data_IF_873552057969
#
_entry.id   IF_873552057969
#
_cell.length_a   1.000
_cell.length_b   1.000
_cell.length_c   1.000
_cell.angle_alpha   90.00
_cell.angle_beta   90.00
_cell.angle_gamma   90.00
#
_symmetry.space_group_name_H-M   'P 1'
#
loop_
_entity.id
_entity.type
_entity.pdbx_description
1 polymer ?
#
# COMPACT_ATOMS: atom_id res chain seq x y z
N UNK A 1 24.08 57.45 -41.62
CA UNK A 1 23.62 56.05 -41.30
C UNK A 1 23.21 55.36 -40.49
N UNK A 2 21.75 55.05 -40.57
CA UNK A 2 21.13 54.57 -38.94
C UNK A 2 21.12 53.11 -38.97
N UNK A 3 22.15 52.47 -38.30
CA UNK A 3 22.03 50.68 -38.38
C UNK A 3 22.74 50.39 -39.68
N UNK A 4 24.02 51.03 -40.62
CA UNK A 4 24.25 50.53 -41.69
C UNK A 4 23.00 50.72 -43.14
N UNK A 5 21.85 50.98 -42.86
CA UNK A 5 21.16 50.93 -44.24
C UNK A 5 20.47 52.78 -44.58
N UNK A 6 20.53 53.04 -45.86
CA UNK A 6 20.07 54.63 -46.45
C UNK A 6 21.77 54.98 -46.41
N UNK A 7 21.30 56.51 -47.40
CA UNK A 7 22.20 57.14 -47.65
C UNK A 7 23.38 57.87 -46.52
N UNK A 8 24.77 57.91 -46.85
CA UNK A 8 25.27 58.96 -45.52
C UNK A 8 24.83 60.41 -45.71
N UNK A 9 24.57 60.68 -46.93
CA UNK A 9 24.35 62.08 -47.36
C UNK A 9 22.86 62.53 -48.45
N UNK A 10 21.51 63.05 -48.23
CA UNK A 10 20.87 63.12 -48.95
C UNK A 10 21.34 63.66 -50.44
N UNK A 11 22.12 64.77 -50.69
CA UNK A 11 22.84 65.64 -51.06
C UNK A 11 23.59 64.59 -52.19
N UNK A 12 23.10 65.34 -53.56
CA UNK A 12 23.93 64.54 -54.78
C UNK A 12 22.80 63.20 -55.03
N UNK A 13 22.03 62.98 -54.08
CA UNK A 13 21.07 61.16 -54.34
C UNK A 13 20.08 62.00 -55.56
N UNK A 14 19.62 63.44 -55.47
CA UNK A 14 18.47 63.73 -56.22
C UNK A 14 17.06 63.34 -55.23
N UNK A 15 17.21 62.28 -54.11
CA UNK A 15 16.48 62.25 -53.50
C UNK A 15 15.93 63.02 -51.93
N UNK A 16 14.60 62.90 -50.95
CA UNK A 16 14.69 63.61 -49.96
C UNK A 16 15.61 62.72 -48.72
N UNK A 17 15.97 61.33 -49.29
CA UNK A 17 17.00 60.42 -47.93
C UNK A 17 15.56 60.17 -46.71
N UNK A 18 14.57 60.07 -47.46
CA UNK A 18 13.98 58.80 -46.99
C UNK A 18 13.60 57.54 -46.61
N UNK A 19 14.11 56.51 -45.20
CA UNK A 19 14.20 55.46 -45.57
C UNK A 19 12.76 54.31 -45.10
N UNK A 20 12.36 53.73 -46.04
CA UNK A 20 10.91 53.02 -45.28
C UNK A 20 11.31 51.85 -44.77
N UNK A 21 10.97 51.12 -43.84
CA UNK A 21 10.66 50.04 -43.99
C UNK A 21 10.43 48.84 -44.40
N UNK A 22 11.31 47.33 -45.54
CA UNK A 22 10.20 46.92 -46.06
C UNK A 22 9.20 45.64 -44.96
N UNK A 23 8.09 45.72 -45.37
CA UNK A 23 6.87 45.30 -45.14
C UNK A 23 7.22 44.07 -45.40
N UNK A 24 7.64 43.61 -46.53
CA UNK A 24 7.22 42.44 -47.12
C UNK A 24 8.00 40.71 -46.75
N UNK A 25 9.52 41.81 -46.07
CA UNK A 25 10.74 41.01 -46.24
C UNK A 25 10.20 40.20 -44.72
N UNK A 26 10.09 38.72 -45.25
CA UNK A 26 9.83 38.04 -43.69
C UNK A 26 11.44 38.01 -43.13
N UNK A 27 11.31 38.03 -41.48
CA UNK A 27 12.63 37.92 -40.86
C UNK A 27 12.77 36.23 -40.63
N UNK A 28 13.97 36.46 -40.83
CA UNK A 28 13.91 35.11 -40.68
C UNK A 28 14.73 35.01 -39.14
N UNK A 29 13.31 35.11 -38.03
CA UNK A 29 13.58 34.48 -36.53
C UNK A 29 14.47 33.89 -35.66
N UNK A 30 14.81 32.57 -36.50
CA UNK A 30 16.04 31.91 -36.25
C UNK A 30 17.25 31.69 -37.33
N UNK A 31 18.30 32.09 -36.55
CA UNK A 31 19.53 32.08 -37.47
C UNK A 31 19.99 30.30 -37.42
N UNK A 32 20.86 29.71 -38.31
CA UNK A 32 20.73 28.17 -38.83
C UNK A 32 21.92 28.32 -37.59
N UNK A 33 22.71 29.14 -36.62
CA UNK A 33 23.16 28.91 -35.77
C UNK A 33 22.02 28.27 -34.55
N UNK A 34 20.67 29.38 -34.67
CA UNK A 34 19.96 29.09 -33.22
C UNK A 34 19.34 27.57 -33.49
N UNK A 35 19.26 27.33 -34.54
CA UNK A 35 18.58 26.26 -34.99
C UNK A 35 19.43 24.66 -35.11
N UNK A 36 21.01 24.72 -35.19
CA UNK A 36 22.03 23.97 -34.34
C UNK A 36 21.47 24.16 -32.95
N UNK A 37 21.96 25.09 -32.31
CA UNK A 37 21.76 24.94 -30.81
C UNK A 37 20.64 24.49 -29.57
N UNK A 38 19.49 24.95 -30.73
CA UNK A 38 18.27 24.27 -29.97
C UNK A 38 18.25 22.41 -29.53
N UNK A 39 19.76 21.68 -30.45
CA UNK A 39 19.77 20.36 -30.29
C UNK A 39 20.92 20.30 -29.23
N UNK A 40 21.32 21.25 -28.99
CA UNK A 40 22.86 21.38 -28.11
C UNK A 40 22.35 21.86 -26.56
N UNK A 41 20.65 22.13 -26.57
CA UNK A 41 20.05 22.56 -25.43
C UNK A 41 20.09 21.22 -24.63
N UNK A 42 20.16 20.98 -23.68
CA UNK A 42 20.46 19.89 -22.75
C UNK A 42 19.02 19.54 -21.92
N UNK A 43 18.43 18.81 -21.60
CA UNK A 43 16.60 18.55 -21.48
C UNK A 43 16.74 18.84 -20.40
N UNK A 44 15.59 19.82 -20.19
CA UNK A 44 15.03 20.40 -18.70
C UNK A 44 15.65 19.28 -17.54
N UNK A 45 16.06 20.03 -16.40
CA UNK A 45 16.64 18.97 -15.68
C UNK A 45 15.61 19.39 -14.62
N UNK A 46 14.71 18.26 -14.34
CA UNK A 46 13.40 18.03 -13.32
C UNK A 46 14.50 17.81 -11.91
N UNK A 47 14.28 19.53 -11.12
CA UNK A 47 14.60 19.10 -9.94
C UNK A 47 13.91 17.97 -9.01
N UNK A 48 14.22 17.62 -8.12
CA UNK A 48 13.92 16.67 -7.32
C UNK A 48 13.22 17.74 -6.49
N UNK A 49 12.54 17.04 -5.31
CA UNK A 49 11.56 17.61 -4.14
C UNK A 49 12.61 17.32 -3.21
N UNK A 50 12.86 18.58 -2.63
CA UNK A 50 13.90 18.90 -1.13
C UNK A 50 13.04 18.30 -0.07
N UNK A 51 13.36 17.31 0.56
CA UNK A 51 12.74 17.13 1.37
C UNK A 51 12.93 17.79 2.53
N UNK A 52 13.99 18.68 2.90
CA UNK A 52 14.15 19.75 4.02
C UNK A 52 13.23 21.08 4.32
N UNK A 53 12.87 21.42 2.55
CA UNK A 53 12.22 22.83 2.36
C UNK A 53 10.46 21.84 2.59
N UNK A 54 10.06 20.62 2.36
CA UNK A 54 8.75 20.33 2.26
C UNK A 54 8.34 20.34 3.73
N UNK A 55 9.40 19.91 4.72
CA UNK A 55 9.38 19.52 6.05
C UNK A 55 9.13 21.02 6.68
N UNK A 56 10.41 22.10 6.38
CA UNK A 56 10.06 23.37 6.39
C UNK A 56 8.67 24.17 6.15
N UNK A 57 8.34 23.77 4.91
CA UNK A 57 6.93 24.54 4.39
C UNK A 57 6.04 23.68 5.47
N UNK A 58 5.77 22.88 5.52
CA UNK A 58 4.83 22.19 6.98
C UNK A 58 5.30 22.77 7.84
N UNK A 59 6.00 22.69 9.12
CA UNK A 59 6.39 23.51 10.14
C UNK A 59 5.74 25.36 9.89
N UNK A 60 6.44 25.80 9.18
CA UNK A 60 5.64 27.19 8.37
C UNK A 60 4.03 27.17 8.75
N UNK A 61 3.73 26.76 8.02
CA UNK A 61 2.07 26.34 8.08
C UNK A 61 1.45 26.10 9.77
N UNK A 62 2.12 25.07 10.04
CA UNK A 62 1.85 25.23 11.45
C UNK A 62 1.98 26.40 12.37
N UNK A 63 3.23 26.87 12.57
CA UNK A 63 3.23 28.29 12.95
C UNK A 63 2.38 29.24 12.79
N UNK A 64 2.39 29.34 10.95
CA UNK A 64 1.36 30.34 10.97
C UNK A 64 0.16 30.55 11.74
N UNK A 65 -0.82 28.87 12.19
CA UNK A 65 -2.11 28.50 12.60
C UNK A 65 -1.82 29.23 14.02
N UNK A 66 -0.58 28.99 14.30
CA UNK A 66 -0.32 29.27 16.16
C UNK A 66 -0.27 30.71 16.41
N UNK A 67 0.13 31.81 15.38
CA UNK A 67 0.51 33.09 15.16
C UNK A 67 -0.84 33.59 15.14
N UNK A 68 -1.62 33.02 14.06
CA UNK A 68 -3.16 33.15 13.68
C UNK A 68 -4.19 33.27 15.05
N UNK A 69 -3.77 32.08 15.92
CA UNK A 69 -4.49 31.66 17.26
C UNK A 69 -4.53 32.96 18.28
N UNK A 70 -2.82 33.13 18.65
CA UNK A 70 -2.05 33.93 18.65
C UNK A 70 -2.96 35.53 19.04
N UNK A 71 -2.96 35.93 17.91
CA UNK A 71 -3.38 37.21 17.59
C UNK A 71 -5.17 37.49 17.90
N UNK A 72 -6.14 36.75 17.87
CA UNK A 72 -7.19 36.52 18.42
C UNK A 72 -7.45 36.39 19.64
N UNK A 73 -6.42 35.69 20.48
CA UNK A 73 -6.74 35.76 21.72
C UNK A 73 -6.04 37.27 22.73
N UNK A 74 -5.22 37.37 21.95
CA UNK A 74 -4.91 39.33 22.14
C UNK A 74 -5.55 40.07 22.09
N UNK A 75 -6.08 40.00 20.86
CA UNK A 75 -7.56 40.79 20.21
C UNK A 75 -8.76 40.56 21.53
N UNK A 76 -9.23 38.89 22.01
CA UNK A 76 -9.97 39.31 22.83
C UNK A 76 -9.57 39.59 24.25
N UNK A 77 -8.47 39.97 24.50
CA UNK A 77 -7.77 40.47 26.04
C UNK A 77 -7.35 39.30 26.89
N UNK A 78 -7.34 38.53 26.44
CA UNK A 78 -6.99 37.29 26.95
C UNK A 78 -5.17 37.35 27.66
N UNK A 79 -5.11 36.90 29.19
CA UNK A 79 -3.65 37.03 29.64
C UNK A 79 -2.61 36.36 29.31
N UNK A 80 -1.36 36.89 29.23
CA UNK A 80 -0.25 36.39 28.11
C UNK A 80 0.26 34.63 28.67
N UNK A 81 -0.09 34.83 30.22
CA UNK A 81 -0.12 32.66 30.42
C UNK A 81 -0.57 32.15 29.54
N UNK A 82 -2.05 32.49 29.42
CA UNK A 82 -3.38 31.56 29.12
C UNK A 82 -2.89 31.35 27.61
N UNK A 83 -2.81 32.50 27.04
CA UNK A 83 -2.67 32.64 25.35
C UNK A 83 -1.09 31.79 24.77
N UNK A 84 -0.02 31.50 25.76
CA UNK A 84 0.78 30.88 25.63
C UNK A 84 0.70 29.30 25.39
N UNK A 85 -0.08 28.77 27.09
CA UNK A 85 -0.78 27.53 27.19
C UNK A 85 -1.76 26.78 25.71
N UNK A 86 -2.77 27.87 25.28
CA UNK A 86 -3.31 27.22 24.46
C UNK A 86 -2.77 27.29 23.36
N UNK A 87 -1.65 28.40 22.75
CA UNK A 87 -1.00 28.06 21.44
C UNK A 87 0.42 27.04 21.19
N UNK A 88 0.53 26.65 22.92
CA UNK A 88 1.75 25.66 22.85
C UNK A 88 1.01 23.94 22.60
N UNK A 89 -0.72 23.84 23.34
CA UNK A 89 -1.70 23.06 22.95
C UNK A 89 -2.14 22.73 21.48
N UNK A 90 -1.87 23.79 20.82
CA UNK A 90 -2.50 24.00 19.51
C UNK A 90 -0.83 23.58 18.41
N UNK A 91 0.20 24.14 18.96
CA UNK A 91 1.07 23.36 18.14
C UNK A 91 1.23 21.88 18.39
N UNK A 92 1.34 21.77 19.21
CA UNK A 92 1.35 20.08 19.40
C UNK A 92 0.30 19.05 18.67
N UNK A 93 -0.81 19.49 18.57
CA UNK A 93 -1.52 19.01 17.91
C UNK A 93 -1.35 18.90 16.50
N UNK A 94 -1.19 19.86 15.87
CA UNK A 94 -0.69 20.40 14.64
C UNK A 94 0.65 19.67 14.58
N UNK A 95 1.70 19.85 14.70
CA UNK A 95 2.46 19.23 14.59
C UNK A 95 2.10 17.28 14.74
N UNK A 96 1.19 16.76 15.47
CA UNK A 96 1.35 15.31 15.25
C UNK A 96 0.25 15.06 14.32
N UNK A 97 -0.83 15.88 13.86
CA UNK A 97 -1.59 15.59 12.49
C UNK A 97 -0.62 15.92 11.31
N UNK A 98 0.54 16.82 11.30
CA UNK A 98 1.05 17.23 10.21
C UNK A 98 1.64 16.12 9.36
N UNK A 99 2.41 15.33 10.67
CA UNK A 99 2.94 14.08 10.13
C UNK A 99 2.04 13.02 9.36
N UNK A 100 0.41 12.90 9.89
CA UNK A 100 -0.36 11.85 9.07
C UNK A 100 -0.80 12.51 7.96
N UNK A 101 -0.95 13.56 7.60
CA UNK A 101 -1.73 14.33 6.87
C UNK A 101 -0.90 14.73 5.14
N UNK A 102 -1.68 13.52 4.32
CA UNK A 102 -0.94 13.61 3.31
C UNK A 102 -1.30 14.98 2.42
N UNK A 103 -0.33 15.69 1.81
CA UNK A 103 -0.86 16.83 1.43
C UNK A 103 -1.09 17.02 0.02
N UNK A 104 -2.66 17.52 -0.11
CA UNK A 104 -3.73 17.38 -1.42
C UNK A 104 -2.89 17.92 -2.50
N UNK A 105 -3.12 17.85 -3.60
CA UNK A 105 -2.39 18.03 -5.04
C UNK A 105 -2.62 19.52 -5.16
N UNK A 106 -4.03 19.20 -4.99
CA UNK A 106 -4.90 20.48 -5.55
C UNK A 106 -5.15 22.25 -4.88
N UNK A 107 -4.54 22.08 -4.01
CA UNK A 107 -4.14 23.52 -3.27
C UNK A 107 -3.19 24.05 -3.39
N UNK A 108 -2.03 23.90 -4.19
CA UNK A 108 -0.96 24.45 -4.38
C UNK A 108 -0.40 25.29 -4.54
N UNK A 109 -0.12 26.71 -4.00
CA UNK A 109 0.46 27.55 -5.00
C UNK A 109 1.58 27.57 -6.18
N UNK A 110 1.82 27.96 -7.18
CA UNK A 110 2.30 28.32 -8.11
C UNK A 110 3.67 28.44 -7.71
N UNK A 111 3.80 29.42 -6.58
CA UNK A 111 5.14 29.62 -5.52
C UNK A 111 5.45 28.22 -4.94
N UNK A 112 5.03 27.45 -4.43
CA UNK A 112 5.41 25.84 -3.49
C UNK A 112 5.97 25.05 -5.08
N UNK A 113 7.16 25.11 -5.82
CA UNK A 113 7.99 24.66 -6.48
C UNK A 113 8.02 22.79 -6.35
N UNK A 114 8.52 22.64 -4.87
CA UNK A 114 9.24 21.38 -4.70
C UNK A 114 7.60 20.47 -4.19
N UNK A 115 7.03 21.38 -3.69
CA UNK A 115 5.47 20.45 -3.28
C UNK A 115 4.49 19.77 -4.43
N UNK A 116 4.58 20.95 -5.93
CA UNK A 116 4.10 20.82 -7.03
C UNK A 116 5.13 19.51 -7.75
N UNK A 117 6.09 19.46 -7.40
CA UNK A 117 7.31 18.91 -7.88
C UNK A 117 6.58 17.04 -7.56
N UNK A 118 6.74 17.56 -5.96
CA UNK A 118 6.12 15.80 -5.05
C UNK A 118 5.15 15.46 -5.56
N UNK A 119 3.91 16.19 -5.45
CA UNK A 119 2.57 16.05 -6.15
C UNK A 119 2.41 15.30 -7.45
N UNK A 120 3.82 15.94 -8.62
CA UNK A 120 3.81 15.42 -9.56
C UNK A 120 4.20 14.13 -9.97
N UNK A 121 5.64 14.15 -8.78
CA UNK A 121 6.21 12.55 -8.93
C UNK A 121 5.59 11.60 -8.73
N UNK A 122 4.72 11.81 -7.50
CA UNK A 122 3.32 10.90 -7.21
C UNK A 122 2.36 10.55 -8.01
N UNK A 123 1.91 11.61 -8.41
CA UNK A 123 1.12 11.28 -9.95
C UNK A 123 1.85 10.37 -10.96
N UNK A 124 2.97 10.56 -11.41
CA UNK A 124 3.56 9.94 -12.49
C UNK A 124 4.13 8.54 -12.19
N UNK A 125 4.25 8.43 -10.16
CA UNK A 125 4.01 6.92 -10.34
C UNK A 125 2.79 6.23 -10.18
N UNK A 126 1.78 6.82 -9.73
CA UNK A 126 0.28 6.60 -9.59
C UNK A 126 -0.08 6.27 -10.85
N UNK A 127 0.05 7.14 -12.08
CA UNK A 127 0.24 6.56 -13.44
C UNK A 127 1.34 5.54 -14.29
N UNK A 128 2.21 5.71 -13.91
CA UNK A 128 3.21 4.46 -13.90
C UNK A 128 2.74 3.04 -13.56
N UNK A 129 2.22 2.71 -12.74
CA UNK A 129 1.78 1.50 -12.28
C UNK A 129 0.53 1.38 -12.65
N UNK A 130 -0.31 2.68 -12.77
CA UNK A 130 -1.84 2.07 -13.59
C UNK A 130 -1.99 1.58 -15.41
N UNK A 131 -0.34 2.03 -15.38
CA UNK A 131 0.04 1.61 -16.92
C UNK A 131 0.86 0.27 -16.94
N UNK A 132 1.02 -0.09 -16.02
CA UNK A 132 1.50 -1.43 -15.82
C UNK A 132 3.39 -1.56 -16.04
N UNK A 133 4.00 0.21 -16.12
CA UNK A 133 5.09 0.22 -15.61
C UNK A 133 6.11 -0.12 -14.54
N UNK A 134 6.85 -0.87 -14.82
CA UNK A 134 7.62 -1.10 -13.48
C UNK A 134 8.51 -0.21 -12.89
N UNK A 135 8.78 0.24 -11.27
CA UNK A 135 9.25 0.95 -10.65
C UNK A 135 11.11 1.24 -11.13
N UNK A 136 11.40 -0.07 -11.43
CA UNK A 136 13.03 0.31 -12.22
C UNK A 136 13.39 -0.05 -13.48
N UNK A 137 11.96 0.82 -14.19
CA UNK A 137 12.26 0.96 -15.80
C UNK A 137 12.79 1.98 -16.03
N UNK A 138 14.36 1.80 -16.87
CA UNK A 138 14.97 2.80 -17.47
C UNK A 138 14.93 3.01 -18.68
N UNK A 139 14.55 4.28 -19.06
CA UNK A 139 14.22 4.64 -20.58
C UNK A 139 15.74 3.91 -21.53
N UNK A 140 15.72 3.48 -22.38
CA UNK A 140 16.76 2.98 -23.21
C UNK A 140 16.96 1.19 -23.25
N UNK A 141 16.36 1.27 -21.63
CA UNK A 141 16.78 -0.19 -21.81
C UNK A 141 15.69 -1.48 -22.40
N UNK A 142 14.75 -1.11 -22.94
CA UNK A 142 13.75 -1.60 -24.02
C UNK A 142 14.80 -2.10 -25.53
N UNK A 143 16.15 -1.03 -25.66
CA UNK A 143 16.73 -1.04 -26.68
C UNK A 143 17.95 -1.82 -26.19
N UNK A 144 18.56 -2.38 -25.28
CA UNK A 144 19.77 -2.58 -24.65
C UNK A 144 19.76 -4.10 -24.57
N UNK A 145 19.91 -5.28 -25.71
CA UNK A 145 20.13 -6.48 -26.10
C UNK A 145 20.32 -7.46 -24.78
N UNK A 146 21.28 -7.03 -23.94
CA UNK A 146 21.96 -7.81 -22.96
C UNK A 146 21.44 -7.51 -21.62
N UNK A 147 20.90 -6.60 -21.52
CA UNK A 147 19.80 -5.87 -20.15
C UNK A 147 18.57 -6.56 -20.40
N UNK A 148 17.88 -7.08 -21.54
CA UNK A 148 16.91 -8.06 -21.92
C UNK A 148 16.70 -9.33 -21.41
N UNK A 149 18.10 -9.94 -21.80
CA UNK A 149 18.72 -11.43 -21.49
C UNK A 149 18.85 -11.79 -20.36
N UNK A 150 19.44 -10.53 -19.26
CA UNK A 150 19.64 -10.64 -17.94
C UNK A 150 18.37 -10.30 -17.16
N UNK A 151 17.27 -9.48 -17.95
CA UNK A 151 15.67 -9.46 -16.91
C UNK A 151 15.31 -10.70 -17.51
N UNK A 152 15.35 -11.59 -18.19
CA UNK A 152 14.50 -12.95 -18.97
C UNK A 152 15.15 -13.79 -17.98
N UNK A 153 16.65 -13.82 -17.90
CA UNK A 153 16.86 -15.38 -16.55
C UNK A 153 16.58 -14.85 -15.62
N UNK A 154 16.97 -13.70 -15.08
CA UNK A 154 16.32 -13.18 -13.60
C UNK A 154 14.96 -13.73 -13.49
N UNK A 155 13.74 -13.52 -14.71
CA UNK A 155 12.40 -13.86 -14.27
C UNK A 155 12.37 -15.42 -14.66
N UNK A 156 13.45 -16.10 -14.83
CA UNK A 156 13.07 -17.48 -15.25
C UNK A 156 14.23 -18.09 -13.77
N UNK A 157 14.74 -17.64 -12.91
CA UNK A 157 15.49 -17.90 -11.54
C UNK A 157 14.29 -17.62 -10.33
N UNK A 158 13.62 -16.32 -10.65
CA UNK A 158 12.61 -15.93 -9.61
C UNK A 158 11.48 -17.01 -9.81
N UNK A 159 11.34 -17.67 -10.56
CA UNK A 159 10.33 -18.50 -10.90
C UNK A 159 10.40 -19.95 -10.85
N UNK A 160 11.87 -20.21 -10.99
CA UNK A 160 12.12 -21.38 -9.99
C UNK A 160 12.05 -21.61 -8.70
N UNK A 161 12.40 -20.50 -8.00
CA UNK A 161 12.85 -20.55 -6.76
C UNK A 161 11.57 -20.28 -6.36
N UNK A 162 10.08 -19.65 -7.03
CA UNK A 162 9.18 -19.35 -6.49
C UNK A 162 8.48 -20.94 -6.37
N UNK A 163 9.03 -21.99 -7.63
CA UNK A 163 8.11 -23.10 -7.33
C UNK A 163 9.00 -24.64 -6.57
N UNK A 164 10.51 -23.74 -6.24
CA UNK A 164 10.79 -24.70 -5.47
C UNK A 164 10.56 -24.49 -3.46
N UNK A 165 10.30 -23.15 -3.54
CA UNK A 165 9.63 -22.72 -2.60
C UNK A 165 8.28 -23.23 -2.14
N UNK A 166 7.60 -23.50 -3.04
CA UNK A 166 6.22 -24.07 -3.20
C UNK A 166 6.50 -25.65 -3.25
N UNK A 167 7.10 -26.09 -3.78
CA UNK A 167 7.36 -27.68 -3.22
C UNK A 167 8.05 -28.11 -2.13
N UNK A 168 8.64 -27.13 -1.72
CA UNK A 168 9.01 -27.78 -0.44
C UNK A 168 8.26 -27.13 0.72
N UNK A 169 6.82 -25.99 0.76
CA UNK A 169 5.97 -25.99 1.37
C UNK A 169 4.85 -26.70 1.27
N UNK A 170 4.90 -27.52 0.12
CA UNK A 170 3.99 -28.52 -0.54
C UNK A 170 4.35 -29.79 0.29
N UNK A 171 5.69 -29.92 0.51
CA UNK A 171 6.21 -31.29 1.22
C UNK A 171 5.98 -31.13 2.49
N UNK A 172 6.46 -29.73 3.04
CA UNK A 172 6.21 -29.90 4.34
C UNK A 172 4.84 -30.24 5.07
N UNK A 173 3.69 -29.96 4.29
CA UNK A 173 2.43 -30.04 4.64
C UNK A 173 1.77 -31.50 4.17
N UNK A 174 2.68 -32.49 3.20
CA UNK A 174 2.61 -33.30 3.34
C UNK A 174 3.21 -34.44 4.40
N UNK A 175 4.07 -34.32 4.45
CA UNK A 175 4.81 -34.46 5.64
C UNK A 175 4.04 -34.26 7.29
N UNK A 176 3.64 -33.07 7.25
CA UNK A 176 2.65 -32.90 8.95
C UNK A 176 1.64 -33.85 8.35
N UNK A 177 0.64 -34.23 7.81
CA UNK A 177 -0.17 -34.74 7.33
C UNK A 177 0.06 -36.21 7.41
N UNK A 178 1.34 -36.57 7.30
CA UNK A 178 1.48 -38.22 7.17
C UNK A 178 1.32 -38.25 8.85
N UNK A 179 2.46 -37.30 9.75
CA UNK A 179 2.88 -37.43 10.68
C UNK A 179 1.35 -37.63 11.69
N UNK A 180 0.35 -36.53 11.60
CA UNK A 180 -1.11 -36.41 11.80
C UNK A 180 -2.00 -37.92 12.14
N UNK A 181 -1.91 -38.33 10.51
CA UNK A 181 -2.50 -39.47 9.94
C UNK A 181 -1.73 -40.52 10.99
N UNK A 182 -0.48 -40.62 11.07
CA UNK A 182 -0.06 -41.82 11.96
C UNK A 182 0.10 -41.61 13.24
N UNK A 183 -0.38 -40.67 13.89
CA UNK A 183 -0.27 -40.66 15.10
C UNK A 183 -2.23 -40.94 15.27
N UNK A 184 -3.15 -40.06 14.17
CA UNK A 184 -4.68 -40.80 14.64
C UNK A 184 -4.57 -42.62 14.58
N UNK A 185 -3.69 -43.11 13.72
CA UNK A 185 -3.95 -44.33 13.44
C UNK A 185 -3.11 -45.29 14.74
N UNK A 186 -2.14 -44.61 15.40
CA UNK A 186 -1.61 -45.27 16.57
C UNK A 186 -3.07 -44.97 17.71
N UNK A 187 -3.44 -43.52 18.07
CA UNK A 187 -4.30 -43.70 18.82
C UNK A 187 -5.80 -44.58 18.91
N UNK A 188 -5.82 -44.88 17.68
CA UNK A 188 -7.13 -45.84 16.86
C UNK A 188 -6.69 -47.17 17.44
N UNK A 189 -5.18 -47.82 17.01
CA UNK A 189 -4.82 -48.85 17.60
C UNK A 189 -4.75 -49.19 18.94
N UNK A 190 -4.49 -47.93 19.88
CA UNK A 190 -4.47 -47.82 20.95
C UNK A 190 -6.35 -48.31 22.11
N UNK A 191 -6.67 -47.49 20.95
CA UNK A 191 -8.05 -47.76 21.74
C UNK A 191 -8.73 -49.05 21.12
N UNK A 192 -8.15 -49.86 20.38
CA UNK A 192 -9.05 -50.91 19.73
C UNK A 192 -8.65 -51.73 21.20
N UNK A 193 -7.08 -51.77 21.37
CA UNK A 193 -6.08 -52.47 21.78
C UNK A 193 -7.25 -52.68 23.68
N UNK A 194 -7.47 -51.34 23.84
CA UNK A 194 -8.46 -51.10 25.13
C UNK A 194 -9.71 -51.23 25.03
N UNK A 195 -10.24 -51.54 23.98
CA UNK A 195 -11.69 -52.21 23.38
C UNK A 195 -11.43 -53.64 23.69
N UNK A 196 -10.76 -54.31 23.35
CA UNK A 196 -10.32 -55.80 23.35
C UNK A 196 -9.80 -55.81 24.86
N UNK A 197 -9.33 -55.29 25.39
CA UNK A 197 -9.20 -55.59 27.16
C UNK A 197 -10.38 -55.78 27.98
N UNK A 198 -10.88 -54.48 27.73
CA UNK A 198 -12.24 -54.00 28.29
C UNK A 198 -13.30 -55.15 28.16
N UNK A 199 -13.13 -55.77 26.75
CA UNK A 199 -14.29 -56.54 26.22
C UNK A 199 -13.43 -58.41 27.27
N UNK A 200 -12.49 -58.60 27.18
CA UNK A 200 -12.09 -59.80 27.88
C UNK A 200 -12.54 -59.63 29.31
N UNK A 201 -12.23 -58.30 30.63
CA UNK A 201 -12.98 -57.91 31.39
C UNK A 201 -14.00 -58.28 32.00
N UNK A 202 -15.01 -58.04 31.05
CA UNK A 202 -16.17 -58.21 30.55
C UNK A 202 -16.47 -59.64 30.71
N UNK A 203 -16.26 -60.40 30.01
CA UNK A 203 -15.97 -61.43 29.78
C UNK A 203 -15.45 -62.48 30.97
N UNK A 204 -14.72 -61.98 31.29
CA UNK A 204 -14.01 -62.13 32.95
C UNK A 204 -15.23 -62.07 33.85
N UNK A 205 -15.77 -61.49 34.42
CA UNK A 205 -16.70 -60.22 35.04
C UNK A 205 -18.12 -61.36 34.78
N UNK A 206 -18.64 -61.72 33.84
CA UNK A 206 -19.49 -62.03 33.26
C UNK A 206 -19.45 -63.87 33.82
N UNK A 207 -18.00 -64.32 33.34
CA UNK A 207 -17.87 -65.80 34.32
C UNK A 207 -17.60 -65.83 35.55
N UNK A 208 -17.38 -64.71 36.31
CA UNK A 208 -17.35 -64.44 37.79
C UNK A 208 -18.43 -64.31 37.93
N UNK A 209 -19.63 -63.55 37.51
CA UNK A 209 -21.64 -63.61 37.99
C UNK A 209 -22.00 -65.01 37.43
N UNK A 210 -21.54 -65.89 36.61
CA UNK A 210 -21.85 -66.69 36.37
C UNK A 210 -21.84 -67.86 37.39
N UNK A 211 -20.21 -67.96 37.71
CA UNK A 211 -19.99 -68.91 39.20
C UNK A 211 -20.86 -68.20 40.34
N UNK A 212 -21.54 -67.09 40.51
CA UNK A 212 -22.36 -67.02 41.76
C UNK A 212 -23.93 -66.98 41.69
N UNK A 213 -24.33 -67.33 43.02
CA UNK A 213 -25.60 -67.85 42.62
C UNK A 213 -26.94 -67.15 42.43
N UNK A 214 -27.62 -66.95 41.63
CA UNK A 214 -28.38 -65.75 41.36
C UNK A 214 -29.22 -65.39 42.67
N UNK A 215 -29.34 -63.13 43.07
CA UNK A 215 -30.11 -63.08 43.83
C UNK A 215 -31.37 -63.38 43.68
N UNK A 216 -32.33 -63.28 44.76
CA UNK A 216 -33.56 -63.40 44.80
C UNK A 216 -34.68 -61.92 44.15
N UNK A 217 -35.32 -62.59 43.42
CA UNK A 217 -36.05 -61.62 42.62
C UNK A 217 -37.12 -60.89 43.97
N UNK A 218 -37.48 -59.88 44.17
CA UNK A 218 -38.56 -58.89 44.70
C UNK A 218 -39.69 -58.89 43.77
N UNK A 219 -41.41 -59.08 44.47
CA UNK A 219 -42.41 -58.79 43.97
C UNK A 219 -42.83 -57.76 43.08
N UNK A 220 -43.84 -57.57 42.08
CA UNK A 220 -44.17 -56.77 41.50
C UNK A 220 -45.34 -56.08 42.64
N UNK A 221 -45.41 -54.67 42.70
CA UNK A 221 -46.01 -53.72 43.22
C UNK A 221 -46.12 -52.41 42.67
N UNK A 222 -46.84 -51.92 42.50
CA UNK A 222 -47.38 -50.89 41.71
C UNK A 222 -47.21 -49.49 42.86
N UNK A 223 -47.36 -48.54 41.20
CA UNK A 223 -47.59 -46.80 41.08
C UNK A 223 -46.50 -45.82 41.13
N UNK A 224 -47.19 -44.49 40.35
CA UNK A 224 -47.21 -43.11 40.69
C UNK A 224 -45.53 -42.44 40.60
N UNK A 225 -45.52 -41.99 39.48
CA UNK A 225 -45.54 -40.08 38.71
C UNK A 225 -44.81 -39.47 40.12
N UNK A 226 -44.21 -38.61 40.01
CA UNK A 226 -43.97 -37.48 39.93
C UNK A 226 -42.34 -36.74 40.60
N UNK A 227 -41.33 -36.42 39.66
CA UNK A 227 -41.39 -34.71 39.30
C UNK A 227 -40.64 -34.03 40.34
N UNK A 228 -39.18 -33.90 39.68
CA UNK A 228 -38.51 -32.29 39.87
C UNK A 228 -37.59 -32.92 38.83
N UNK A 229 -37.14 -31.93 38.63
CA UNK A 229 -36.83 -30.79 38.14
C UNK A 229 -35.16 -29.78 37.69
N UNK A 230 -34.88 -29.90 36.56
CA UNK A 230 -34.39 -28.91 36.21
C UNK A 230 -32.50 -28.90 36.61
N UNK A 231 -31.76 -28.22 36.01
CA UNK A 231 -30.28 -27.70 35.45
C UNK A 231 -30.07 -27.65 34.14
N UNK A 232 -30.64 -27.86 33.21
CA UNK A 232 -30.13 -26.18 32.16
C UNK A 232 -28.70 -26.07 31.82
N UNK A 233 -28.42 -26.19 30.83
CA UNK A 233 -27.19 -25.54 29.73
C UNK A 233 -27.74 -26.01 28.26
N UNK A 234 -28.33 -25.90 26.94
CA UNK A 234 -28.11 -24.36 26.54
C UNK A 234 -26.78 -24.50 25.71
N UNK A 235 -26.62 -24.39 24.42
CA UNK A 235 -26.78 -23.70 23.62
C UNK A 235 -26.11 -24.30 21.58
N UNK A 236 -26.76 -23.95 21.10
CA UNK A 236 -26.45 -23.83 19.68
C UNK A 236 -25.85 -24.52 18.73
N UNK A 237 -26.72 -25.39 18.28
CA UNK A 237 -26.71 -25.98 16.83
C UNK A 237 -26.12 -24.58 16.01
N UNK A 238 -24.82 -24.37 15.99
CA UNK A 238 -24.55 -23.16 15.07
C UNK A 238 -23.69 -23.50 13.60
N UNK A 239 -24.03 -23.38 11.96
CA UNK A 239 -24.13 -24.07 10.91
C UNK A 239 -21.78 -23.87 11.01
N UNK A 240 -21.72 -24.89 10.40
CA UNK A 240 -19.95 -24.96 9.36
C UNK A 240 -19.91 -23.99 8.78
N UNK A 241 -19.36 -22.58 9.07
CA UNK A 241 -19.08 -21.72 8.10
C UNK A 241 -18.31 -22.67 6.87
N UNK A 242 -18.74 -22.81 5.35
CA UNK A 242 -17.50 -22.94 4.60
C UNK A 242 -17.08 -21.97 4.48
N UNK A 243 -15.76 -21.53 4.46
CA UNK A 243 -14.85 -20.54 4.01
C UNK A 243 -15.37 -20.31 2.66
N UNK A 244 -15.33 -19.45 1.92
CA UNK A 244 -15.53 -19.28 0.86
C UNK A 244 -14.18 -19.35 0.34
N UNK A 245 -14.13 -20.39 -0.92
CA UNK A 245 -12.84 -20.36 -1.91
C UNK A 245 -12.86 -18.76 -2.34
N UNK A 246 -11.68 -18.22 -2.41
CA UNK A 246 -11.71 -16.75 -3.76
C UNK A 246 -12.32 -17.09 -4.71
N UNK A 247 -13.08 -16.89 -5.50
CA UNK A 247 -13.56 -16.79 -6.76
C UNK A 247 -12.74 -16.28 -7.51
N UNK A 248 -11.81 -16.69 -8.43
CA UNK A 248 -10.71 -15.97 -9.21
C UNK A 248 -11.88 -14.99 -10.45
N UNK A 249 -12.65 -14.20 -9.99
CA UNK A 249 -13.41 -13.31 -11.14
C UNK A 249 -12.06 -12.69 -11.59
N UNK A 250 -11.58 -13.38 -13.00
CA UNK A 250 -10.60 -13.23 -14.24
C UNK A 250 -12.05 -12.43 -14.82
N UNK A 251 -12.31 -11.14 -15.08
CA UNK A 251 -12.81 -11.01 -16.72
C UNK A 251 -11.84 -10.85 -17.46
N UNK A 252 -12.53 -10.94 -19.04
CA UNK A 252 -11.78 -11.17 -19.93
C UNK A 252 -12.24 -9.86 -20.63
#
# INVERSE_FOLDING_TARGET
MYNGIGLTTPRGSGTNGYVVRNLSAVRSHQSVQDRASAWDVAPPKHREPDAEILEHERKRKVEVKCLELQLKLEDDGLDEDKIEEQVNELRQKLLAEANTLVQNAKGLKPSDTHAIAAAKKDELSKMARALGTRQDYHEGDAFDREKQEEQRMRRMAEREERERQREEERAKMQAQKEKWEADRKERERLRRREEDRRRKEREEEMKRRERMPPPPVPPRGGRDYRDRRSRSRSRSRSPIRRAASPDDDRDY
#
